data_IF_782593609076
#
_entry.id   IF_782593609076
#
_cell.length_a   1.000
_cell.length_b   1.000
_cell.length_c   1.000
_cell.angle_alpha   90.00
_cell.angle_beta   90.00
_cell.angle_gamma   90.00
#
_symmetry.space_group_name_H-M   'P 1'
#
loop_
_entity.id
_entity.type
_entity.pdbx_description
1 polymer ?
#
# COMPACT_ATOMS: atom_id res chain seq x y z
N UNK A 1 74.81 -49.82 43.89
CA UNK A 1 74.58 -51.00 44.56
C UNK A 1 73.81 -51.85 43.83
N UNK A 2 74.20 -52.68 42.79
CA UNK A 2 73.25 -54.53 42.85
C UNK A 2 71.72 -54.29 42.22
N UNK A 3 72.00 -53.91 41.06
CA UNK A 3 70.89 -55.53 40.65
C UNK A 3 71.40 -56.96 40.81
N UNK A 4 70.02 -57.97 41.03
CA UNK A 4 69.82 -57.79 39.20
C UNK A 4 68.07 -59.05 39.38
N UNK A 5 67.67 -59.54 38.33
CA UNK A 5 66.91 -60.73 38.12
C UNK A 5 65.89 -61.24 38.88
N UNK A 6 64.90 -61.93 37.71
CA UNK A 6 64.34 -62.28 36.37
C UNK A 6 63.40 -63.43 36.45
N UNK A 7 62.65 -63.70 35.84
CA UNK A 7 62.12 -64.64 35.38
C UNK A 7 60.16 -64.70 35.93
N UNK A 8 59.11 -65.43 35.26
CA UNK A 8 59.03 -66.04 34.24
C UNK A 8 57.66 -65.92 33.43
N UNK A 9 57.78 -66.22 31.89
CA UNK A 9 56.38 -65.97 31.36
C UNK A 9 56.13 -67.51 31.11
N UNK A 10 54.76 -68.22 30.86
CA UNK A 10 54.25 -68.08 29.34
C UNK A 10 52.91 -67.99 28.88
N UNK A 11 52.90 -68.15 27.56
CA UNK A 11 52.00 -68.43 26.72
C UNK A 11 50.73 -68.91 26.44
N UNK A 12 49.73 -67.95 25.95
CA UNK A 12 48.82 -68.22 25.22
C UNK A 12 47.42 -67.52 25.32
N UNK A 13 46.49 -67.30 23.83
CA UNK A 13 46.75 -67.92 22.47
C UNK A 13 45.05 -66.90 22.54
N UNK A 14 45.44 -65.94 20.94
CA UNK A 14 44.18 -66.11 20.02
C UNK A 14 42.60 -65.78 21.19
N UNK A 15 42.38 -64.44 20.36
CA UNK A 15 40.94 -64.80 19.34
C UNK A 15 40.97 -62.84 19.11
N UNK A 16 40.53 -63.04 17.97
CA UNK A 16 39.79 -61.40 17.10
C UNK A 16 38.60 -61.39 17.31
N UNK A 17 38.01 -59.84 17.47
CA UNK A 17 36.99 -59.24 16.99
C UNK A 17 37.46 -58.15 17.20
N UNK A 18 37.81 -57.37 15.62
CA UNK A 18 37.96 -56.12 15.68
C UNK A 18 36.64 -55.54 15.25
N UNK A 19 36.14 -54.72 16.21
CA UNK A 19 34.60 -53.83 16.10
C UNK A 19 34.90 -52.62 15.14
N UNK A 20 34.99 -52.70 13.78
CA UNK A 20 35.08 -51.28 12.92
C UNK A 20 33.54 -50.53 13.62
N UNK A 21 33.87 -49.58 14.42
CA UNK A 21 32.58 -48.63 14.57
C UNK A 21 32.70 -47.77 13.12
N UNK A 22 31.79 -48.12 12.43
CA UNK A 22 31.16 -47.08 11.28
C UNK A 22 31.02 -45.68 11.93
N UNK A 23 31.65 -44.63 11.72
CA UNK A 23 30.94 -43.10 12.28
C UNK A 23 29.86 -42.98 11.15
N UNK A 24 28.93 -42.93 11.15
CA UNK A 24 27.48 -42.46 10.29
C UNK A 24 27.79 -41.05 10.64
N UNK A 25 28.32 -40.36 9.80
CA UNK A 25 28.01 -39.17 9.39
C UNK A 25 26.52 -38.61 9.01
N UNK A 26 25.90 -38.09 9.80
CA UNK A 26 24.57 -38.11 9.52
C UNK A 26 24.46 -36.52 9.31
N UNK A 27 24.62 -36.22 7.74
CA UNK A 27 24.75 -34.85 7.34
C UNK A 27 23.07 -34.63 7.49
N UNK A 28 22.55 -34.04 8.78
CA UNK A 28 21.16 -33.31 9.32
C UNK A 28 21.63 -31.78 7.62
N UNK A 29 20.95 -32.34 6.97
CA UNK A 29 20.12 -31.24 5.77
C UNK A 29 18.83 -30.72 6.77
N UNK A 30 19.74 -29.58 7.69
CA UNK A 30 18.28 -28.35 8.26
C UNK A 30 17.60 -27.99 6.81
N UNK A 31 16.75 -28.69 5.72
CA UNK A 31 16.19 -27.26 4.53
C UNK A 31 15.85 -26.14 5.42
N UNK A 32 16.32 -24.99 5.23
CA UNK A 32 15.80 -23.98 5.53
C UNK A 32 14.06 -23.98 4.94
N UNK A 33 13.31 -24.41 5.32
CA UNK A 33 12.11 -23.79 5.46
C UNK A 33 12.17 -22.64 6.13
N UNK A 34 12.11 -21.60 5.06
CA UNK A 34 12.05 -20.51 5.89
C UNK A 34 10.21 -20.51 6.45
N UNK A 35 10.09 -20.22 7.67
CA UNK A 35 8.50 -19.90 8.41
C UNK A 35 8.37 -18.81 8.40
N UNK A 36 7.58 -19.07 6.55
CA UNK A 36 6.56 -17.73 6.56
C UNK A 36 5.94 -16.68 7.71
N UNK A 37 6.25 -15.69 8.45
CA UNK A 37 5.63 -15.45 9.25
C UNK A 37 4.38 -15.30 8.90
N UNK A 38 3.62 -15.51 10.31
CA UNK A 38 1.67 -15.54 10.01
C UNK A 38 0.86 -14.88 9.05
N UNK A 39 1.91 -13.51 9.85
CA UNK A 39 1.08 -12.28 9.45
C UNK A 39 1.56 -11.92 8.12
N UNK A 40 2.43 -13.13 6.95
CA UNK A 40 2.90 -12.29 5.97
C UNK A 40 1.20 -12.92 5.09
N UNK A 41 1.44 -14.12 4.94
CA UNK A 41 0.26 -15.10 4.89
C UNK A 41 -1.40 -14.24 5.18
N UNK A 42 -1.13 -13.85 6.10
CA UNK A 42 -2.42 -13.22 6.39
C UNK A 42 -3.07 -12.13 4.93
N UNK A 43 -1.63 -11.44 4.96
CA UNK A 43 -1.09 -9.70 4.03
C UNK A 43 -1.74 -10.13 3.03
N UNK A 44 -1.21 -11.15 2.59
CA UNK A 44 -0.92 -11.46 0.62
C UNK A 44 -2.84 -11.88 0.30
N UNK A 45 -3.41 -13.24 1.46
CA UNK A 45 -4.28 -13.38 1.35
C UNK A 45 -5.49 -12.28 0.99
N UNK A 46 -5.09 -11.01 1.58
CA UNK A 46 -5.67 -9.84 1.30
C UNK A 46 -5.23 -8.95 0.18
N UNK A 47 -4.89 -9.40 -0.29
CA UNK A 47 -3.98 -8.50 -1.55
C UNK A 47 -4.95 -8.40 -2.41
N UNK A 48 -5.48 -7.51 -3.06
CA UNK A 48 -6.35 -7.62 -4.31
C UNK A 48 -5.85 -7.02 -5.69
N UNK A 49 -4.28 -5.77 -5.69
CA UNK A 49 -3.91 -5.18 -6.42
C UNK A 49 -2.54 -4.84 -5.68
N UNK A 50 -1.39 -4.82 -6.45
CA UNK A 50 -0.25 -3.95 -6.21
C UNK A 50 0.73 -3.74 -7.70
N UNK A 51 1.13 -2.69 -7.81
CA UNK A 51 1.72 -2.12 -9.23
C UNK A 51 3.20 -1.72 -8.02
N UNK A 52 4.08 -2.59 -8.26
CA UNK A 52 5.53 -1.67 -7.95
C UNK A 52 6.21 -0.82 -9.00
N UNK A 53 5.33 -0.62 -10.04
CA UNK A 53 5.95 0.39 -11.01
C UNK A 53 7.87 -0.32 -11.74
N UNK A 54 8.24 -1.23 -10.90
CA UNK A 54 9.40 -1.87 -11.31
C UNK A 54 9.56 -2.82 -12.69
N UNK A 55 10.31 -1.73 -13.57
CA UNK A 55 10.19 -2.45 -15.36
C UNK A 55 9.44 -2.21 -16.09
N UNK A 56 8.27 -1.51 -15.36
CA UNK A 56 6.76 -1.19 -16.54
C UNK A 56 5.85 -0.41 -15.73
N UNK A 57 4.25 -0.34 -15.98
CA UNK A 57 3.42 0.43 -15.52
C UNK A 57 2.42 -0.12 -15.30
N UNK A 58 1.76 -1.69 -15.74
CA UNK A 58 1.38 -2.53 -15.06
C UNK A 58 1.56 -2.94 -14.03
N UNK A 59 0.12 -3.48 -13.33
CA UNK A 59 0.14 -3.89 -11.69
C UNK A 59 1.00 -5.34 -12.09
N UNK A 60 1.81 -5.76 -10.76
CA UNK A 60 2.32 -7.06 -10.76
C UNK A 60 1.52 -7.63 -10.35
N UNK A 61 0.53 -7.71 -9.46
CA UNK A 61 -0.52 -8.96 -9.18
C UNK A 61 -2.09 -7.33 -9.25
N UNK A 62 -3.17 -8.18 -9.57
CA UNK A 62 -4.13 -8.26 -9.76
C UNK A 62 -5.52 -8.67 -10.00
N UNK A 63 -6.76 -8.75 -9.03
CA UNK A 63 -7.28 -9.44 -9.31
C UNK A 63 -8.27 -9.19 -10.24
N UNK A 64 -8.39 -7.79 -10.93
CA UNK A 64 -9.07 -7.31 -12.47
C UNK A 64 -8.18 -6.78 -13.07
N UNK A 65 -8.22 -5.74 -14.02
CA UNK A 65 -7.26 -5.42 -14.80
C UNK A 65 -6.04 -4.93 -14.79
N UNK A 66 -4.91 -5.20 -15.09
CA UNK A 66 -3.56 -5.40 -14.49
C UNK A 66 -3.23 -3.79 -15.68
N UNK A 67 -3.40 -3.46 -16.09
CA UNK A 67 -2.86 -2.00 -17.28
C UNK A 67 -3.35 -0.99 -16.42
N UNK A 68 -2.07 -0.14 -16.62
CA UNK A 68 -2.38 0.91 -16.50
C UNK A 68 -2.98 1.96 -17.69
N UNK A 69 -3.67 2.89 -17.65
CA UNK A 69 -4.37 4.03 -18.15
C UNK A 69 -4.15 5.09 -18.21
N UNK A 70 -4.22 6.17 -19.21
CA UNK A 70 -4.57 7.44 -19.27
C UNK A 70 -5.57 7.98 -20.03
N UNK A 71 -6.00 9.21 -19.70
CA UNK A 71 -7.02 10.07 -19.97
C UNK A 71 -6.67 11.77 -20.15
N UNK A 72 -7.53 12.29 -21.26
CA UNK A 72 -7.13 13.82 -21.47
C UNK A 72 -8.10 14.42 -20.20
N UNK A 73 -8.16 13.75 -18.99
CA UNK A 73 -9.26 14.53 -18.43
C UNK A 73 -10.18 13.66 -17.79
N UNK A 74 -10.53 14.16 -16.33
CA UNK A 74 -11.56 13.35 -15.39
C UNK A 74 -12.85 13.67 -16.06
N UNK A 75 -13.27 14.17 -17.16
CA UNK A 75 -14.54 14.77 -17.95
C UNK A 75 -15.02 13.12 -18.47
N UNK A 76 -16.70 12.98 -17.94
CA UNK A 76 -17.30 11.79 -18.89
C UNK A 76 -17.88 12.43 -20.33
N UNK A 77 -17.49 11.02 -21.30
CA UNK A 77 -17.23 9.84 -20.82
C UNK A 77 -15.50 9.82 -20.64
N UNK A 78 -15.32 8.66 -19.23
CA UNK A 78 -13.74 8.61 -19.42
C UNK A 78 -13.00 7.61 -19.97
N UNK A 79 -12.87 7.93 -21.52
CA UNK A 79 -12.09 7.33 -22.53
C UNK A 79 -10.40 6.99 -22.25
N UNK A 80 -9.99 5.86 -21.67
CA UNK A 80 -8.65 5.64 -21.35
C UNK A 80 -7.83 4.94 -22.46
N UNK A 81 -6.65 5.33 -22.43
CA UNK A 81 -5.81 4.61 -23.56
C UNK A 81 -4.69 3.85 -22.65
N UNK A 82 -4.46 2.44 -23.00
CA UNK A 82 -3.22 1.91 -22.20
C UNK A 82 -2.20 2.84 -22.16
N UNK A 83 -1.40 2.89 -21.00
CA UNK A 83 0.07 3.13 -20.57
C UNK A 83 -0.38 4.74 -20.42
N UNK A 84 1.33 5.65 -19.90
CA UNK A 84 1.73 6.80 -20.04
C UNK A 84 0.74 7.50 -20.86
N UNK A 85 0.71 8.60 -20.68
CA UNK A 85 0.39 9.50 -21.49
C UNK A 85 1.88 10.34 -22.54
N UNK A 86 1.58 10.48 -23.83
CA UNK A 86 2.49 10.99 -24.64
C UNK A 86 3.14 12.14 -24.49
N UNK A 87 2.26 12.86 -23.40
CA UNK A 87 2.62 14.50 -22.96
C UNK A 87 3.93 14.35 -22.15
N UNK A 88 4.52 12.98 -21.63
CA UNK A 88 5.47 12.99 -20.76
C UNK A 88 5.43 13.54 -19.32
N UNK A 89 3.98 14.06 -19.05
CA UNK A 89 4.26 14.84 -17.71
C UNK A 89 3.86 13.76 -16.24
N UNK A 90 3.43 12.35 -16.52
CA UNK A 90 3.94 11.17 -16.01
C UNK A 90 5.13 10.64 -16.85
N UNK A 91 6.29 9.63 -15.61
CA UNK A 91 7.00 8.64 -16.29
C UNK A 91 7.64 8.05 -15.49
N UNK A 92 7.95 6.64 -15.93
CA UNK A 92 8.30 5.95 -15.18
C UNK A 92 10.34 6.55 -14.89
N UNK A 93 10.41 6.83 -13.54
CA UNK A 93 11.66 7.02 -13.04
C UNK A 93 12.63 5.93 -12.28
N UNK A 94 13.10 5.74 -13.91
CA UNK A 94 14.09 4.36 -13.07
C UNK A 94 14.96 4.54 -11.98
N UNK A 95 14.90 3.67 -10.98
CA UNK A 95 16.35 3.42 -10.04
C UNK A 95 15.70 4.15 -9.19
N UNK A 96 14.77 4.98 -8.82
CA UNK A 96 14.29 6.75 -7.92
C UNK A 96 13.08 6.04 -7.12
N UNK A 97 12.50 4.68 -6.94
CA UNK A 97 11.72 4.26 -6.05
C UNK A 97 11.69 3.87 -4.90
N UNK A 98 11.00 4.09 -3.90
CA UNK A 98 11.00 3.11 -2.59
C UNK A 98 11.79 1.73 -2.81
N UNK A 99 11.11 0.84 -3.58
CA UNK A 99 12.22 0.25 -3.96
C UNK A 99 11.94 0.01 -5.75
N UNK A 100 13.56 -0.14 -6.28
CA UNK A 100 13.81 0.23 -7.90
C UNK A 100 12.98 1.35 -8.32
N UNK A 101 11.75 1.36 -9.65
CA UNK A 101 11.82 2.20 -10.30
C UNK A 101 10.52 2.87 -9.46
N UNK A 102 10.25 4.04 -9.88
CA UNK A 102 8.60 4.50 -9.81
C UNK A 102 7.90 5.27 -10.83
N UNK A 103 6.79 6.18 -10.51
CA UNK A 103 6.13 7.12 -11.17
C UNK A 103 7.10 8.50 -10.96
N UNK A 104 6.99 9.28 -11.90
CA UNK A 104 6.87 10.71 -11.47
C UNK A 104 6.49 11.67 -12.00
N UNK A 105 5.23 12.30 -11.51
CA UNK A 105 4.66 13.65 -11.59
C UNK A 105 5.79 14.33 -11.93
N UNK A 106 5.74 15.41 -13.53
CA UNK A 106 6.57 16.35 -13.22
C UNK A 106 5.74 17.84 -13.18
N UNK A 107 4.65 17.72 -13.60
CA UNK A 107 3.19 19.30 -13.53
C UNK A 107 2.31 18.70 -12.94
N UNK A 108 1.31 19.61 -13.06
CA UNK A 108 0.10 19.94 -12.76
C UNK A 108 -0.45 19.13 -14.66
N UNK A 109 -1.49 18.83 -14.73
CA UNK A 109 -2.07 18.50 -15.92
C UNK A 109 -3.33 17.99 -15.56
N UNK A 110 -4.12 18.02 -16.87
CA UNK A 110 -5.53 17.63 -16.59
C UNK A 110 -5.38 16.48 -17.17
N UNK A 111 -4.69 15.85 -18.07
CA UNK A 111 -4.16 14.57 -17.85
C UNK A 111 -3.91 13.59 -17.08
N UNK A 112 -4.88 12.37 -16.54
CA UNK A 112 -4.64 11.56 -15.77
C UNK A 112 -4.38 10.57 -15.96
N UNK A 113 -3.30 9.29 -15.10
CA UNK A 113 -3.13 8.25 -15.34
C UNK A 113 -4.24 7.32 -14.17
N UNK A 114 -4.78 6.40 -14.24
CA UNK A 114 -5.22 5.74 -13.72
C UNK A 114 -5.07 3.79 -13.80
N UNK A 115 -5.57 3.37 -12.43
CA UNK A 115 -6.04 1.63 -12.91
C UNK A 115 -7.33 1.47 -12.47
N UNK A 116 -8.36 0.10 -13.44
CA UNK A 116 -9.56 0.65 -13.36
C UNK A 116 -10.02 0.14 -11.90
N UNK A 117 -11.11 -0.29 -10.93
CA UNK A 117 -11.27 -0.59 -9.70
C UNK A 117 -11.99 -2.00 -9.57
N UNK A 118 -12.78 -2.08 -11.09
CA UNK A 118 -13.58 -3.29 -10.45
C UNK A 118 -12.28 -4.63 -10.60
N UNK A 119 -12.71 -5.58 -9.33
CA UNK A 119 -12.27 -6.50 -8.71
C UNK A 119 -11.03 -5.86 -8.17
N UNK A 120 -10.23 -5.07 -8.16
CA UNK A 120 -9.12 -4.93 -7.34
C UNK A 120 -9.48 -3.32 -6.60
N UNK A 121 -10.31 -3.05 -6.37
CA UNK A 121 -10.88 -2.52 -4.78
C UNK A 121 -11.81 -3.88 -4.29
N UNK A 122 -11.91 -4.58 -4.64
CA UNK A 122 -13.29 -5.44 -3.96
C UNK A 122 -14.05 -4.79 -3.27
N UNK A 123 -14.98 -3.80 -4.17
CA UNK A 123 -16.39 -3.31 -3.79
C UNK A 123 -17.40 -4.16 -3.17
N UNK A 124 -18.16 -3.71 -2.17
CA UNK A 124 -19.34 -5.18 -1.93
C UNK A 124 -20.36 -3.65 -1.79
N UNK A 125 -21.45 -4.38 -2.43
CA UNK A 125 -22.64 -3.19 -1.33
C UNK A 125 -23.07 -3.46 0.07
N UNK A 126 -22.94 -4.36 0.41
CA UNK A 126 -22.70 -4.35 1.88
C UNK A 126 -21.69 -4.65 2.84
N UNK A 127 -21.62 -4.29 3.97
CA UNK A 127 -20.49 -4.37 5.17
C UNK A 127 -19.09 -4.28 4.39
N UNK A 128 -18.63 -3.68 3.91
CA UNK A 128 -17.50 -3.07 2.82
C UNK A 128 -16.61 -2.85 3.65
N UNK A 129 -14.88 -3.44 3.69
CA UNK A 129 -14.04 -2.85 4.08
C UNK A 129 -12.63 -3.17 3.25
N UNK A 130 -11.74 -2.11 3.46
CA UNK A 130 -10.45 -2.41 2.58
C UNK A 130 -9.65 -1.42 3.18
N UNK A 131 -8.31 -1.42 1.98
CA UNK A 131 -6.90 -0.81 2.43
C UNK A 131 -6.47 -0.05 1.28
N UNK A 132 -5.78 0.66 0.86
CA UNK A 132 -5.06 1.54 0.23
C UNK A 132 -3.71 1.87 0.84
N UNK A 133 -2.85 1.32 0.18
CA UNK A 133 -0.97 1.55 0.57
C UNK A 133 -0.55 2.54 -0.73
N UNK A 134 0.44 3.02 -0.16
CA UNK A 134 0.77 3.85 -1.61
C UNK A 134 1.96 4.02 -0.77
N UNK A 135 3.33 4.98 -1.64
CA UNK A 135 4.54 5.57 -1.12
C UNK A 135 4.48 7.03 -1.99
N UNK A 136 4.86 8.18 -1.64
CA UNK A 136 4.73 9.08 -1.90
C UNK A 136 6.41 9.70 -1.44
N UNK A 137 7.07 10.59 -2.40
CA UNK A 137 8.32 11.37 -1.89
C UNK A 137 8.11 12.77 -2.74
N UNK A 138 7.98 13.80 -1.95
CA UNK A 138 7.77 14.93 -2.55
C UNK A 138 8.39 15.89 -1.15
N UNK A 139 8.76 17.12 -1.55
CA UNK A 139 9.04 18.44 -1.15
C UNK A 139 7.57 19.44 -1.10
N UNK A 140 6.45 19.09 -0.73
CA UNK A 140 5.61 20.24 -0.78
C UNK A 140 5.82 21.77 -0.66
N UNK A 141 6.41 22.28 0.05
CA UNK A 141 6.67 23.69 -0.32
C UNK A 141 7.28 24.04 -1.56
N UNK A 142 8.13 23.23 -2.09
CA UNK A 142 8.81 23.93 -3.71
C UNK A 142 8.14 22.99 -4.55
N UNK A 143 7.60 21.78 -4.75
CA UNK A 143 7.54 21.44 -6.03
C UNK A 143 5.66 21.37 -6.26
N UNK A 144 4.66 21.31 -5.13
CA UNK A 144 3.26 21.45 -5.35
C UNK A 144 3.30 22.71 -5.90
N UNK A 145 1.72 22.59 -6.82
CA UNK A 145 1.45 23.85 -7.08
C UNK A 145 0.66 24.46 -5.92
N UNK A 146 0.09 25.76 -5.75
CA UNK A 146 -0.93 26.08 -4.88
C UNK A 146 -2.32 25.68 -5.26
N UNK A 147 -3.36 25.53 -4.36
CA UNK A 147 -4.71 24.40 -4.62
C UNK A 147 -4.70 22.75 -4.11
N UNK A 148 -5.27 21.98 -4.35
CA UNK A 148 -5.63 20.73 -4.00
C UNK A 148 -4.37 19.46 -4.99
N UNK A 149 -3.69 19.20 -4.24
CA UNK A 149 -2.90 17.78 -5.17
C UNK A 149 -3.43 16.58 -4.55
N UNK A 150 -3.65 15.89 -5.40
CA UNK A 150 -4.15 14.49 -4.48
C UNK A 150 -3.48 13.46 -5.31
N UNK A 151 -2.36 12.67 -4.44
CA UNK A 151 -1.47 11.61 -5.06
C UNK A 151 -2.39 10.15 -5.55
N UNK A 152 -3.75 10.15 -5.03
CA UNK A 152 -4.70 9.54 -5.25
C UNK A 152 -6.02 9.61 -4.84
N UNK A 153 -6.84 9.02 -6.22
CA UNK A 153 -8.43 9.57 -5.78
C UNK A 153 -9.39 8.23 -6.57
N UNK A 154 -10.03 7.65 -5.58
CA UNK A 154 -11.23 6.77 -6.07
C UNK A 154 -11.99 6.85 -5.82
N UNK A 155 -12.90 7.02 -7.00
CA UNK A 155 -14.35 7.23 -7.15
C UNK A 155 -14.90 6.99 -9.05
N UNK A 156 -16.11 6.47 -9.20
CA UNK A 156 -17.02 6.86 -10.02
C UNK A 156 -17.42 7.67 -10.85
N UNK A 157 -17.41 8.90 -9.79
CA UNK A 157 -18.09 10.05 -10.42
C UNK A 157 -17.45 11.42 -9.66
N UNK A 158 -17.42 11.90 -8.98
CA UNK A 158 -17.04 13.30 -8.75
C UNK A 158 -16.01 12.85 -6.82
N UNK A 159 -15.05 13.95 -6.89
CA UNK A 159 -14.37 13.98 -5.40
C UNK A 159 -15.43 14.02 -4.32
N UNK A 160 -16.79 14.47 -4.67
CA UNK A 160 -17.39 14.94 -3.65
C UNK A 160 -19.03 13.76 -3.18
N UNK A 161 -18.70 12.65 -4.24
CA UNK A 161 -19.57 12.05 -4.24
C UNK A 161 -19.22 10.20 -4.10
N UNK A 162 -19.47 9.45 -3.39
CA UNK A 162 -18.91 8.31 -3.34
C UNK A 162 -17.31 8.13 -4.10
N UNK A 163 -16.32 8.91 -2.31
CA UNK A 163 -15.28 9.13 -2.85
C UNK A 163 -13.99 9.04 -2.21
N UNK A 164 -12.90 8.59 -2.15
CA UNK A 164 -12.02 8.54 -1.07
C UNK A 164 -10.40 9.04 -2.25
N UNK A 165 -9.97 10.06 -1.12
CA UNK A 165 -8.81 10.40 -1.77
C UNK A 165 -7.88 10.70 -0.22
N UNK A 166 -6.26 10.94 -0.77
CA UNK A 166 -5.79 11.89 -0.19
C UNK A 166 -5.11 12.80 -0.82
N UNK A 167 -4.76 13.66 -0.33
CA UNK A 167 -4.34 15.48 -0.85
C UNK A 167 -3.87 16.18 -0.10
N UNK A 168 -3.04 16.83 -0.65
CA UNK A 168 -2.15 18.26 0.68
C UNK A 168 -3.05 19.15 -0.46
N UNK A 169 -3.33 19.75 0.78
CA UNK A 169 -3.83 21.57 0.40
C UNK A 169 -2.65 22.34 0.56
N UNK A 170 -2.37 22.85 -1.13
CA UNK A 170 -1.32 23.75 -0.74
C UNK A 170 -1.73 25.40 -0.69
N UNK A 171 -1.89 25.93 0.56
CA UNK A 171 -2.00 27.52 0.92
C UNK A 171 -0.66 27.67 1.37
N UNK A 172 -0.63 29.10 1.18
CA UNK A 172 0.33 30.19 1.83
C UNK A 172 1.43 29.73 3.04
N UNK A 173 0.24 29.39 4.28
CA UNK A 173 0.85 29.78 4.97
C UNK A 173 0.82 28.22 5.49
N UNK A 174 0.35 26.83 4.93
CA UNK A 174 0.35 25.33 5.12
C UNK A 174 0.23 24.72 4.26
N UNK A 175 0.54 23.42 4.56
CA UNK A 175 0.23 22.76 3.49
C UNK A 175 -0.24 21.25 4.68
N UNK A 176 -1.41 21.13 5.08
CA UNK A 176 -1.81 19.98 5.37
C UNK A 176 -1.68 19.07 4.48
N UNK A 177 -1.96 17.57 5.27
CA UNK A 177 -2.47 16.49 4.62
C UNK A 177 -3.64 15.80 5.03
N UNK A 178 -4.62 15.42 3.78
CA UNK A 178 -5.84 15.02 4.37
C UNK A 178 -6.32 13.50 3.77
N UNK A 179 -7.38 12.62 4.30
CA UNK A 179 -7.93 11.74 4.23
C UNK A 179 -9.42 11.99 3.50
N UNK A 180 -10.01 12.30 2.83
CA UNK A 180 -11.45 12.24 2.17
C UNK A 180 -12.00 10.73 1.98
N UNK A 181 -13.38 10.71 2.96
CA UNK A 181 -14.42 9.93 2.55
C UNK A 181 -15.40 10.14 2.51
N UNK A 182 -15.54 10.49 1.46
CA UNK A 182 -16.72 11.46 0.91
C UNK A 182 -18.09 9.99 0.80
N UNK A 183 -19.03 9.88 1.43
CA UNK A 183 -19.92 8.93 0.83
C UNK A 183 -21.20 9.31 -0.17
N UNK A 184 -22.22 9.33 -0.58
CA UNK A 184 -22.72 9.21 -1.63
C UNK A 184 -23.36 11.22 -1.27
N UNK A 185 -23.24 11.87 -2.34
CA UNK A 185 -23.54 13.45 -1.80
C UNK A 185 -24.45 13.41 -0.86
N UNK A 186 -25.89 12.79 -1.50
CA UNK A 186 -27.27 13.22 -0.81
C UNK A 186 -26.88 12.27 1.12
N UNK A 187 -25.94 12.02 1.06
CA UNK A 187 -25.42 11.02 2.73
C UNK A 187 -24.99 11.52 3.54
N UNK A 188 -24.07 11.68 2.94
CA UNK A 188 -23.12 13.13 3.71
C UNK A 188 -23.21 14.53 3.51
N UNK A 189 -23.81 14.75 2.77
CA UNK A 189 -24.65 16.23 2.63
C UNK A 189 -25.90 16.22 1.62
N UNK A 190 -26.95 16.17 2.66
CA UNK A 190 -28.37 16.44 2.28
C UNK A 190 -29.19 17.53 1.60
N UNK A 191 -28.39 18.84 2.53
CA UNK A 191 -29.00 20.08 2.06
C UNK A 191 -28.31 20.65 0.87
N UNK A 192 -27.17 19.62 0.55
CA UNK A 192 -26.72 20.67 -0.80
C UNK A 192 -25.70 21.84 -0.23
N UNK A 193 -25.44 21.63 0.98
CA UNK A 193 -24.86 23.35 1.93
C UNK A 193 -23.08 23.20 0.89
N UNK A 194 -23.10 24.98 0.82
CA UNK A 194 -21.64 25.03 -0.06
C UNK A 194 -20.62 24.51 1.19
N UNK A 195 -19.31 23.81 0.05
CA UNK A 195 -18.33 23.36 1.22
C UNK A 195 -17.69 23.92 1.59
N UNK A 196 -17.22 25.14 1.54
CA UNK A 196 -16.40 26.40 2.25
C UNK A 196 -17.61 26.71 3.51
N UNK A 197 -18.54 27.02 3.66
CA UNK A 197 -19.47 27.15 5.04
C UNK A 197 -19.94 26.13 5.51
N UNK A 198 -19.20 24.75 5.19
CA UNK A 198 -19.51 23.77 6.20
C UNK A 198 -18.11 23.62 7.40
N UNK A 199 -18.60 23.64 8.65
CA UNK A 199 -17.28 23.65 9.84
C UNK A 199 -16.82 22.49 9.69
N UNK A 200 -15.07 22.42 9.44
CA UNK A 200 -14.32 21.06 9.93
C UNK A 200 -14.76 20.19 10.18
N UNK A 201 -14.93 20.02 11.54
CA UNK A 201 -15.44 19.03 12.36
C UNK A 201 -16.72 18.18 12.08
N UNK A 202 -17.85 19.07 10.96
CA UNK A 202 -18.54 18.23 10.06
C UNK A 202 -18.02 17.47 8.74
N UNK A 203 -17.42 17.91 8.32
CA UNK A 203 -16.66 17.29 6.87
C UNK A 203 -15.73 16.06 6.79
N UNK A 204 -16.40 14.92 6.01
CA UNK A 204 -15.95 13.81 6.48
C UNK A 204 -14.27 13.68 5.85
N UNK A 205 -13.17 14.60 6.33
CA UNK A 205 -11.89 14.72 6.38
C UNK A 205 -11.02 14.54 7.71
N UNK A 206 -10.40 13.60 7.39
CA UNK A 206 -9.18 13.48 8.69
C UNK A 206 -8.41 14.19 8.06
N UNK A 207 -7.58 15.17 9.36
CA UNK A 207 -7.08 16.46 8.77
C UNK A 207 -5.27 16.55 9.65
N UNK A 208 -4.16 16.81 8.69
CA UNK A 208 -3.04 16.33 9.28
C UNK A 208 -1.95 17.50 8.90
N UNK A 209 -2.40 18.76 9.73
CA UNK A 209 -2.08 20.32 9.84
C UNK A 209 0.01 20.02 9.36
N UNK A 210 0.46 19.37 9.80
CA UNK A 210 2.25 19.09 10.14
C UNK A 210 2.25 17.25 9.45
N UNK A 211 2.31 17.42 8.46
CA UNK A 211 2.57 16.22 7.73
C UNK A 211 4.02 15.71 7.06
N UNK A 212 4.43 14.80 7.20
CA UNK A 212 5.88 14.24 7.59
C UNK A 212 6.75 14.30 6.36
N UNK A 213 6.07 14.70 5.32
CA UNK A 213 6.80 14.87 3.94
C UNK A 213 7.99 15.78 3.66
N UNK A 214 8.92 15.43 2.76
CA UNK A 214 10.05 16.06 2.39
C UNK A 214 10.90 15.76 1.17
N UNK A 215 11.46 16.18 0.50
CA UNK A 215 12.09 16.04 -1.06
C UNK A 215 13.42 14.91 -0.86
N UNK A 216 13.72 14.54 0.27
CA UNK A 216 15.03 13.79 0.52
C UNK A 216 14.09 12.42 1.08
N UNK A 217 12.98 11.96 1.45
CA UNK A 217 12.17 10.95 1.70
C UNK A 217 10.98 10.57 1.30
N UNK A 218 10.98 9.04 1.02
CA UNK A 218 9.98 8.32 1.09
C UNK A 218 8.74 8.42 2.38
N UNK A 219 7.12 8.71 1.83
CA UNK A 219 6.89 8.31 3.19
C UNK A 219 5.61 7.70 2.87
N UNK A 220 5.13 6.72 3.36
CA UNK A 220 3.97 5.56 3.61
C UNK A 220 2.88 6.26 3.80
N UNK A 221 2.07 6.35 3.06
CA UNK A 221 0.53 6.07 3.38
C UNK A 221 -0.23 5.44 2.98
N UNK A 222 -1.02 4.66 3.75
CA UNK A 222 -2.36 3.63 4.26
C UNK A 222 -3.31 4.38 4.36
N UNK A 223 -4.55 4.55 4.07
CA UNK A 223 -5.77 4.73 4.18
C UNK A 223 -6.51 3.41 4.47
N UNK A 224 -7.81 2.71 5.68
CA UNK A 224 -8.52 2.02 5.89
C UNK A 224 -9.69 2.31 5.48
N UNK A 225 -10.67 1.31 5.66
CA UNK A 225 -12.08 1.36 5.94
C UNK A 225 -12.75 0.21 6.64
N UNK A 226 -13.46 0.49 7.19
CA UNK A 226 -14.29 -0.24 8.10
C UNK A 226 -15.86 0.15 8.17
N UNK A 227 -17.04 -0.96 8.09
CA UNK A 227 -18.23 -0.91 8.16
C UNK A 227 -18.66 0.42 7.04
N UNK A 228 -18.36 0.12 5.78
CA UNK A 228 -19.23 0.95 4.83
C UNK A 228 -20.07 0.36 4.19
N UNK A 229 -21.36 0.98 3.81
CA UNK A 229 -22.45 -0.29 3.34
C UNK A 229 -23.09 -0.84 4.25
N UNK A 230 -23.15 -0.48 5.87
CA UNK A 230 -24.11 -0.75 6.77
C UNK A 230 -25.43 -0.92 6.93
N UNK A 231 -25.32 0.92 6.33
CA UNK A 231 -26.51 1.68 6.63
C UNK A 231 -26.90 2.31 8.22
N UNK A 232 -25.73 1.67 8.91
CA UNK A 232 -25.64 2.25 10.39
C UNK A 232 -24.54 3.52 10.44
N UNK A 233 -24.28 4.77 11.39
CA UNK A 233 -23.12 5.24 12.05
C UNK A 233 -22.06 5.23 12.10
N UNK A 234 -21.76 3.78 11.62
CA UNK A 234 -20.62 2.98 12.42
C UNK A 234 -19.18 2.66 11.28
N UNK A 235 -19.38 3.47 10.21
CA UNK A 235 -18.33 3.37 9.34
C UNK A 235 -17.01 4.16 9.70
N UNK A 236 -16.11 3.80 9.15
CA UNK A 236 -14.82 4.43 9.55
C UNK A 236 -13.95 4.55 8.72
N UNK A 237 -13.12 5.71 8.70
CA UNK A 237 -12.01 5.23 7.68
C UNK A 237 -10.77 5.63 8.45
N UNK A 238 -9.50 5.46 8.75
CA UNK A 238 -8.45 5.27 9.23
C UNK A 238 -7.16 5.71 8.51
N UNK A 239 -6.16 7.45 8.68
CA UNK A 239 -5.14 7.24 7.82
C UNK A 239 -3.85 7.02 8.66
N UNK A 240 -3.21 6.36 8.02
CA UNK A 240 -2.12 6.20 8.73
C UNK A 240 -0.82 6.51 7.88
N UNK A 241 0.31 7.23 9.00
CA UNK A 241 1.66 7.50 7.93
C UNK A 241 3.13 7.15 8.83
N UNK A 242 3.59 6.31 7.77
CA UNK A 242 4.97 5.54 8.16
C UNK A 242 4.68 4.22 9.19
N UNK A 243 3.44 3.74 9.38
CA UNK A 243 3.23 3.22 9.93
C UNK A 243 2.39 3.18 10.86
N UNK A 244 2.21 4.59 11.61
CA UNK A 244 1.69 4.48 12.67
C UNK A 244 0.42 5.90 12.30
N UNK A 245 -0.85 5.39 13.45
CA UNK A 245 -1.82 6.51 13.15
C UNK A 245 -1.57 7.69 13.10
N UNK A 246 -2.33 8.61 12.18
CA UNK A 246 -2.32 9.66 11.88
C UNK A 246 -3.33 10.20 12.44
N UNK A 247 -4.33 9.69 12.13
CA UNK A 247 -5.67 10.23 12.56
C UNK A 247 -6.97 9.10 12.22
N UNK A 248 -8.23 9.59 12.38
CA UNK A 248 -9.31 8.87 11.88
C UNK A 248 -10.92 9.90 11.45
N UNK A 249 -11.32 9.36 10.61
CA UNK A 249 -12.55 9.66 11.01
C UNK A 249 -13.85 9.33 11.95
N UNK A 250 -14.19 10.41 12.63
CA UNK A 250 -15.60 10.24 13.84
C UNK A 250 -16.49 8.50 12.31
N UNK A 251 -16.85 7.73 13.74
CA UNK A 251 -18.02 6.78 12.85
C UNK A 251 -19.31 7.66 12.88
N UNK A 252 -19.37 7.32 11.22
CA UNK A 252 -20.24 7.97 10.48
C UNK A 252 -21.05 7.12 9.49
N UNK A 253 -22.34 7.54 9.15
CA UNK A 253 -22.78 6.67 7.45
C UNK A 253 -22.57 6.62 6.36
N UNK A 254 -21.75 5.94 6.22
CA UNK A 254 -20.71 5.74 4.93
C UNK A 254 -21.52 4.85 3.66
N UNK A 255 -22.28 5.21 3.14
CA UNK A 255 -23.13 4.79 2.18
C UNK A 255 -22.42 5.55 0.38
N UNK A 256 -21.67 4.48 -0.07
CA UNK A 256 -21.22 4.32 -1.28
C UNK A 256 -22.25 3.20 -2.07
N UNK A 257 -22.47 3.82 -3.32
CA UNK A 257 -23.44 3.29 -4.65
C UNK A 257 -22.74 3.11 -5.73
N UNK A 258 -21.50 2.47 -5.77
CA UNK A 258 -20.17 2.25 -6.51
C UNK A 258 -21.06 1.55 -7.75
N UNK A 259 -20.39 2.11 -8.98
CA UNK A 259 -20.84 0.82 -10.37
C UNK A 259 -19.00 0.68 -10.73
N UNK A 260 -19.09 -0.26 -10.48
CA UNK A 260 -17.69 -0.70 -10.04
C UNK A 260 -16.95 -0.82 -11.69
N UNK A 261 -17.50 -1.00 -12.63
CA UNK A 261 -17.16 -0.81 -14.22
C UNK A 261 -16.72 0.36 -14.56
N UNK A 262 -17.14 1.81 -13.40
CA UNK A 262 -16.86 3.34 -13.86
C UNK A 262 -16.37 3.34 -12.90
N UNK A 263 -15.71 3.00 -11.74
CA UNK A 263 -14.70 3.37 -10.60
C UNK A 263 -13.45 3.11 -11.23
N UNK A 264 -12.71 4.14 -10.68
CA UNK A 264 -11.30 4.51 -11.35
C UNK A 264 -10.21 4.51 -10.12
N UNK A 265 -9.35 4.13 -9.75
CA UNK A 265 -7.91 4.95 -8.90
C UNK A 265 -7.21 5.37 -9.61
N UNK A 266 -7.37 6.90 -9.37
CA UNK A 266 -7.01 7.74 -10.62
C UNK A 266 -5.40 7.85 -9.53
N UNK A 267 -4.24 8.35 -9.96
CA UNK A 267 -3.20 8.60 -9.93
C UNK A 267 -2.29 9.97 -9.79
N UNK A 268 -1.95 10.97 -8.86
CA UNK A 268 -1.54 12.09 -8.71
C UNK A 268 -2.14 13.17 -9.79
N UNK A 269 -3.42 13.24 -9.36
CA UNK A 269 -4.19 14.65 -10.26
C UNK A 269 -3.42 15.42 -9.20
N UNK A 270 -2.76 16.69 -10.06
CA UNK A 270 -2.31 17.75 -9.70
C UNK A 270 -1.34 17.11 -8.65
N UNK A 271 -0.57 16.32 -8.23
CA UNK A 271 0.42 15.63 -7.42
C UNK A 271 1.69 16.34 -8.63
N UNK A 272 2.67 16.62 -7.67
CA UNK A 272 4.14 17.00 -8.42
C UNK A 272 5.41 16.26 -7.35
N UNK A 273 5.86 14.78 -7.62
CA UNK A 273 6.43 14.39 -6.71
C UNK A 273 6.98 12.40 -7.24
N UNK A 274 7.56 12.03 -6.57
CA UNK A 274 7.64 10.45 -7.14
C UNK A 274 6.24 9.79 -6.17
N UNK A 275 6.03 8.64 -6.95
CA UNK A 275 4.59 7.82 -6.63
C UNK A 275 4.90 6.54 -6.75
N UNK A 276 4.69 5.78 -5.39
CA UNK A 276 5.56 4.27 -5.86
C UNK A 276 4.52 3.11 -5.17
N UNK A 277 4.68 2.26 -5.23
CA UNK A 277 4.08 0.38 -4.18
C UNK A 277 3.08 0.84 -4.35
N UNK A 278 1.49 0.82 -4.93
CA UNK A 278 0.63 1.08 -4.65
C UNK A 278 0.13 -0.97 -4.55
N UNK A 279 -0.66 -0.35 -3.31
CA UNK A 279 -1.42 -2.07 -3.16
C UNK A 279 -3.23 -1.59 -2.55
N UNK A 280 -3.27 -2.61 -2.69
CA UNK A 280 -5.25 -2.59 -2.60
C UNK A 280 -5.50 -3.95 -1.95
N UNK A 281 -5.90 -3.43 -0.58
CA UNK A 281 -6.53 -5.16 0.34
C UNK A 281 -7.67 -4.96 0.27
N UNK A 282 -8.53 -6.13 0.60
CA UNK A 282 -9.70 -6.38 0.46
C UNK A 282 -10.33 -6.28 1.97
N UNK A 283 -9.54 -6.27 2.99
CA UNK A 283 -9.80 -5.92 4.97
C UNK A 283 -9.55 -4.58 4.78
N UNK A 284 -10.08 -4.01 6.12
CA UNK A 284 -9.43 -3.09 6.86
C UNK A 284 -8.10 -3.75 7.57
N UNK A 285 -6.91 -3.05 7.18
CA UNK A 285 -5.67 -4.01 7.80
C UNK A 285 -5.60 -3.17 9.16
N UNK A 286 -4.99 -4.03 10.45
CA UNK A 286 -5.16 -3.51 11.65
C UNK A 286 -3.75 -2.67 11.80
N UNK A 287 -3.55 -2.03 13.23
CA UNK A 287 -2.40 -1.19 12.98
C UNK A 287 -1.25 -1.57 12.77
N UNK A 288 -1.06 -3.30 13.51
CA UNK A 288 -0.02 -4.28 13.66
C UNK A 288 0.68 -4.35 11.63
N UNK A 289 -1.31 -5.04 11.06
CA UNK A 289 -0.87 -5.02 9.43
C UNK A 289 -0.12 -3.84 9.16
N UNK A 290 -0.66 -3.03 9.43
CA UNK A 290 -0.03 -1.47 8.75
C UNK A 290 1.52 -1.34 8.94
N UNK A 291 1.87 -1.49 10.42
CA UNK A 291 3.37 -1.79 10.57
C UNK A 291 4.38 -2.55 10.14
N UNK A 292 3.47 -3.86 10.20
CA UNK A 292 4.23 -4.81 9.33
C UNK A 292 4.07 -4.44 7.94
N UNK A 293 3.33 -3.90 7.40
CA UNK A 293 3.25 -3.89 6.06
C UNK A 293 4.97 -2.70 5.68
N UNK A 294 4.40 -1.18 6.58
CA UNK A 294 5.61 -0.28 6.72
C UNK A 294 7.15 -0.82 6.61
N UNK A 295 7.35 -1.75 7.66
CA UNK A 295 8.47 -2.69 7.99
C UNK A 295 9.12 -3.95 6.43
N UNK A 296 8.16 -3.92 5.68
CA UNK A 296 8.13 -4.88 4.77
C UNK A 296 9.81 -4.64 3.55
N UNK A 297 10.40 -5.47 4.22
CA UNK A 297 11.96 -6.02 3.89
C UNK A 297 11.54 -6.12 2.18
N UNK A 298 11.73 -5.33 0.95
CA UNK A 298 10.79 -5.63 -0.12
C UNK A 298 9.83 -5.11 -0.82
N UNK A 299 9.25 -4.70 -0.10
CA UNK A 299 7.94 -3.78 -0.24
C UNK A 299 6.56 -4.72 -0.37
N UNK A 300 5.52 -4.30 -1.08
CA UNK A 300 4.60 -5.65 -0.85
C UNK A 300 4.55 -6.73 -1.67
N UNK A 301 5.95 -6.45 -2.92
CA UNK A 301 6.72 -7.54 -3.87
C UNK A 301 6.71 -9.32 -3.19
N UNK A 302 7.19 -8.59 -1.79
CA UNK A 302 7.64 -9.76 -1.15
C UNK A 302 6.39 -10.66 -0.71
N UNK A 303 5.22 -10.07 -0.45
CA UNK A 303 4.04 -11.15 -0.48
C UNK A 303 3.53 -11.67 -1.58
N UNK A 304 4.54 -11.71 -2.33
CA UNK A 304 3.50 -12.51 -4.17
C UNK A 304 4.69 -13.72 -4.14
N UNK A 305 5.84 -14.13 -3.11
CA UNK A 305 7.09 -14.75 -3.66
C UNK A 305 6.31 -16.27 -2.66
#
# INVERSE_FOLDING_TARGET
MNSPTLSTAPCAGLRQTTFLSLALLAVLAAGCATAQRPGHSALRQALTFYASFDGGTDADFAAGDRRLYSAASMKHPRVGTPGLPAGGHVTLAQGQGRFGDALRFHKKSAEMVFFKAEQNVAYRPNNWNGTVSLWLRVDPATELAPSFCDPIQITPRDWNDAAFFVEFEKRPESIPFRLGAYADLKVWNPQNRDWGAIPFAEKPLVHIEKPPFGGARWTHVVFTWQHFNTGQPDGVATLYLDGQLAGALSPRVQTFTWDPAQTLVMLGLSYIGLWDELAIFDRALSPQDVQALYELEGGVRALLK
#
